data_IF_831209682686
#
_entry.id   IF_831209682686
#
_cell.length_a   1.000
_cell.length_b   1.000
_cell.length_c   1.000
_cell.angle_alpha   90.00
_cell.angle_beta   90.00
_cell.angle_gamma   90.00
#
_symmetry.space_group_name_H-M   'P 1'
#
loop_
_entity.id
_entity.type
_entity.pdbx_description
1 polymer ?
#
# COMPACT_ATOMS: atom_id res chain seq x y z
N UNK A 1 -3.85 35.05 -7.39
CA UNK A 1 -5.01 35.47 -7.26
C UNK A 1 -5.71 34.23 -7.39
N UNK A 2 -5.31 32.88 -6.71
CA UNK A 2 -6.40 31.52 -6.63
C UNK A 2 -5.87 31.14 -5.36
N UNK A 3 -6.39 30.21 -4.93
CA UNK A 3 -6.36 29.55 -3.24
C UNK A 3 -6.90 30.05 -1.68
N UNK A 4 -7.97 30.33 -1.76
CA UNK A 4 -8.71 30.80 -0.64
C UNK A 4 -9.75 29.62 -0.51
N UNK A 5 -10.11 28.88 -1.91
CA UNK A 5 -11.02 27.63 -1.93
C UNK A 5 -10.72 26.50 -0.87
N UNK A 6 -9.16 26.46 -1.12
CA UNK A 6 -8.79 25.16 -0.60
C UNK A 6 -8.93 24.92 0.92
N UNK A 7 -8.63 26.06 1.09
CA UNK A 7 -8.36 25.97 2.59
C UNK A 7 -9.87 25.81 3.87
N UNK A 8 -11.01 25.55 3.49
CA UNK A 8 -12.11 25.48 3.71
C UNK A 8 -12.61 23.95 3.38
N UNK A 9 -11.90 23.43 2.39
CA UNK A 9 -12.60 21.95 2.73
C UNK A 9 -11.06 21.59 3.07
N UNK A 10 -10.33 21.64 3.31
CA UNK A 10 -8.94 20.71 4.49
C UNK A 10 -9.50 20.68 5.58
N UNK A 11 -10.25 21.73 6.18
CA UNK A 11 -10.32 22.40 7.37
C UNK A 11 -11.83 21.01 7.71
N UNK A 12 -12.46 20.86 6.80
CA UNK A 12 -13.51 20.29 6.81
C UNK A 12 -13.20 18.68 6.70
N UNK A 13 -12.59 18.32 5.65
CA UNK A 13 -11.97 17.22 6.01
C UNK A 13 -11.27 16.79 7.22
N UNK A 14 -10.46 17.48 7.82
CA UNK A 14 -9.71 17.05 8.89
C UNK A 14 -11.01 17.00 10.22
N UNK A 15 -11.39 17.89 10.36
CA UNK A 15 -12.57 17.78 11.47
C UNK A 15 -13.41 16.59 11.07
N UNK A 16 -13.89 15.80 9.95
CA UNK A 16 -14.48 14.90 9.27
C UNK A 16 -13.81 13.56 10.38
N UNK A 17 -12.26 13.78 9.85
CA UNK A 17 -11.27 12.62 10.28
C UNK A 17 -10.91 12.50 11.64
N UNK A 18 -10.86 13.87 11.88
CA UNK A 18 -10.70 13.69 13.72
C UNK A 18 -11.92 13.49 14.80
N UNK A 19 -13.16 13.50 14.28
CA UNK A 19 -14.66 13.27 14.55
C UNK A 19 -14.50 11.56 14.72
N UNK A 20 -14.03 11.17 13.68
CA UNK A 20 -14.10 9.84 12.63
C UNK A 20 -12.99 8.98 13.83
N UNK A 21 -11.77 9.18 13.91
CA UNK A 21 -10.77 8.66 14.94
C UNK A 21 -11.33 8.84 16.38
N UNK A 22 -11.56 9.84 16.80
CA UNK A 22 -12.09 10.01 18.51
C UNK A 22 -13.59 9.68 18.59
N UNK A 23 -13.88 9.79 17.84
CA UNK A 23 -15.76 9.17 18.48
C UNK A 23 -16.19 7.96 18.16
N UNK A 24 -15.93 7.43 16.88
CA UNK A 24 -16.49 6.40 16.07
C UNK A 24 -15.56 5.37 16.40
N UNK A 25 -14.00 5.54 15.69
CA UNK A 25 -13.30 3.98 15.79
C UNK A 25 -12.83 3.56 16.88
N UNK A 26 -13.12 4.49 17.97
CA UNK A 26 -13.16 3.30 19.67
C UNK A 26 -14.11 2.82 19.50
N UNK A 27 -15.40 2.48 19.04
CA UNK A 27 -17.14 1.98 19.32
C UNK A 27 -16.90 0.76 18.54
N UNK A 28 -15.66 0.34 17.15
CA UNK A 28 -15.90 -0.33 16.60
C UNK A 28 -14.37 -0.82 16.24
N UNK A 29 -13.73 -0.19 16.76
CA UNK A 29 -11.87 -0.96 16.40
C UNK A 29 -11.92 -2.34 16.46
N UNK A 30 -12.51 -3.40 17.47
CA UNK A 30 -12.18 -4.29 17.89
C UNK A 30 -12.95 -5.71 16.70
N UNK A 31 -14.05 -5.03 15.88
CA UNK A 31 -14.90 -5.60 14.92
C UNK A 31 -14.12 -5.11 13.92
N UNK A 32 -13.05 -4.72 13.40
CA UNK A 32 -12.62 -4.05 11.95
C UNK A 32 -11.64 -5.03 11.79
N UNK A 33 -11.92 -5.92 10.81
CA UNK A 33 -10.96 -7.24 10.26
C UNK A 33 -10.08 -6.21 8.95
N UNK A 34 -10.65 -5.79 8.42
CA UNK A 34 -10.46 -4.80 6.52
C UNK A 34 -10.46 -3.18 7.06
N UNK A 35 -9.72 -2.56 6.32
CA UNK A 35 -9.69 -1.30 6.32
C UNK A 35 -9.11 -0.60 4.98
N UNK A 36 -10.27 0.26 4.01
CA UNK A 36 -9.37 0.87 3.14
C UNK A 36 -9.09 2.56 3.58
N UNK A 37 -8.15 2.82 3.53
CA UNK A 37 -7.66 4.20 3.56
C UNK A 37 -7.33 5.02 2.39
N UNK A 38 -7.49 6.24 2.32
CA UNK A 38 -6.75 6.84 1.40
C UNK A 38 -5.36 7.20 1.75
N UNK A 39 -4.02 7.32 1.36
CA UNK A 39 -2.86 7.54 2.25
C UNK A 39 -2.55 9.02 2.88
N UNK A 40 -3.24 9.71 2.71
CA UNK A 40 -2.97 11.12 3.18
C UNK A 40 -3.62 10.41 4.51
N UNK A 41 -4.96 9.89 4.97
CA UNK A 41 -5.52 9.38 6.13
C UNK A 41 -5.26 8.26 7.07
N UNK A 42 -4.10 7.32 6.41
CA UNK A 42 -3.67 6.23 6.67
C UNK A 42 -3.48 6.35 8.21
N UNK A 43 -2.33 6.62 8.38
CA UNK A 43 -1.11 6.87 9.67
C UNK A 43 -2.54 7.84 10.62
N UNK A 44 -3.36 8.33 10.47
CA UNK A 44 -4.16 9.38 11.84
C UNK A 44 -5.25 8.05 11.60
N UNK A 45 -5.66 7.54 11.37
CA UNK A 45 -6.65 6.39 11.28
C UNK A 45 -5.90 5.05 12.37
N UNK A 46 -4.81 4.54 11.46
CA UNK A 46 -4.40 3.10 12.25
C UNK A 46 -3.52 3.55 13.43
N UNK A 47 -3.14 4.88 14.18
CA UNK A 47 -2.47 5.37 15.41
C UNK A 47 -4.04 5.43 15.92
N UNK A 48 -4.71 6.00 15.48
CA UNK A 48 -6.09 6.64 16.82
C UNK A 48 -6.43 5.35 17.43
N UNK A 49 -6.05 3.88 17.82
CA UNK A 49 -6.49 3.21 18.31
C UNK A 49 -6.00 1.86 17.82
N UNK A 50 -6.12 0.54 19.27
CA UNK A 50 -5.62 -0.53 18.77
C UNK A 50 -6.60 -1.61 17.80
N UNK A 51 -6.48 -2.33 16.73
CA UNK A 51 -6.79 -2.95 16.13
C UNK A 51 -6.62 -4.42 15.95
N UNK A 52 -7.27 -4.80 16.94
CA UNK A 52 -7.11 -6.52 17.41
C UNK A 52 -7.24 -7.50 16.24
N UNK A 53 -8.28 -7.13 15.80
CA UNK A 53 -8.70 -7.93 14.43
C UNK A 53 -8.18 -7.69 13.20
N UNK A 54 -7.62 -6.57 12.75
CA UNK A 54 -7.03 -6.07 11.93
C UNK A 54 -6.23 -7.18 11.13
N UNK A 55 -6.36 -7.59 10.24
CA UNK A 55 -5.67 -8.54 9.52
C UNK A 55 -5.46 -7.87 7.91
N UNK A 56 -6.73 -7.16 7.55
CA UNK A 56 -6.29 -6.73 5.72
C UNK A 56 -6.10 -5.19 6.02
N UNK A 57 -5.70 -4.70 5.09
CA UNK A 57 -5.55 -3.23 4.54
C UNK A 57 -5.13 -2.63 2.88
N UNK A 58 -6.15 -2.22 2.89
CA UNK A 58 -6.28 -1.12 1.20
C UNK A 58 -5.54 0.08 1.47
N UNK A 59 -4.56 0.57 1.00
CA UNK A 59 -4.18 1.96 1.00
C UNK A 59 -4.15 2.68 -0.60
N UNK A 60 -4.98 3.48 -1.06
CA UNK A 60 -5.18 3.92 -2.09
C UNK A 60 -4.47 5.49 -2.37
N UNK A 61 -3.94 5.53 -3.61
CA UNK A 61 -3.68 7.00 -3.86
C UNK A 61 -2.62 7.33 -2.85
N UNK A 62 -1.44 6.36 -3.19
CA UNK A 62 -0.16 6.74 -2.06
C UNK A 62 0.71 6.98 -3.54
N UNK A 63 1.16 8.33 -3.34
CA UNK A 63 2.41 8.50 -3.56
C UNK A 63 3.27 8.10 -3.55
N UNK A 64 4.18 7.48 -4.41
CA UNK A 64 5.77 6.96 -4.07
C UNK A 64 6.65 7.77 -3.11
N UNK A 65 6.67 8.85 -2.82
CA UNK A 65 7.42 9.56 -1.33
C UNK A 65 6.56 9.10 -0.09
N UNK A 66 5.65 9.18 -0.25
CA UNK A 66 5.03 8.53 0.91
C UNK A 66 5.12 7.01 1.27
N UNK A 67 4.86 6.12 0.16
CA UNK A 67 5.11 4.90 0.11
C UNK A 67 6.64 4.70 0.59
N UNK A 68 7.60 5.39 0.08
CA UNK A 68 8.85 5.17 0.92
C UNK A 68 8.53 5.36 2.26
N UNK A 69 8.53 6.06 2.82
CA UNK A 69 8.37 6.53 4.40
C UNK A 69 7.32 5.77 5.01
N UNK A 70 6.48 5.25 4.67
CA UNK A 70 5.49 4.20 5.11
C UNK A 70 6.04 3.20 5.30
N UNK A 71 6.71 2.18 4.49
CA UNK A 71 7.06 1.26 4.54
C UNK A 71 9.04 1.12 4.64
N UNK A 72 9.13 1.31 6.06
CA UNK A 72 10.39 1.58 6.91
C UNK A 72 10.11 1.29 8.01
N UNK A 73 11.53 0.59 8.37
CA UNK A 73 11.60 0.59 10.13
C UNK A 73 11.37 1.41 10.58
N UNK A 74 11.04 2.65 10.52
CA UNK A 74 11.39 3.89 10.96
C UNK A 74 9.76 4.11 11.12
N UNK A 75 8.74 3.78 10.33
CA UNK A 75 7.79 3.85 10.27
C UNK A 75 6.78 4.12 11.62
N UNK A 76 6.31 4.68 12.48
CA UNK A 76 5.32 4.67 13.46
C UNK A 76 4.62 3.23 12.87
N UNK A 77 4.13 2.92 12.19
CA UNK A 77 3.16 1.72 11.42
C UNK A 77 3.81 0.64 11.58
N UNK A 78 4.89 0.68 11.57
CA UNK A 78 6.13 -0.84 11.26
C UNK A 78 5.49 -2.18 12.24
N UNK A 79 4.89 -1.76 13.24
CA UNK A 79 4.35 -3.15 14.32
C UNK A 79 3.15 -3.68 13.67
N UNK A 80 2.23 -2.57 13.24
CA UNK A 80 1.06 -3.14 12.23
C UNK A 80 1.20 -4.50 11.50
N UNK A 81 2.42 -3.47 10.51
CA UNK A 81 2.89 -4.42 9.25
C UNK A 81 3.30 -5.52 9.29
N UNK A 82 3.94 -5.57 10.43
CA UNK A 82 5.34 -6.84 10.82
C UNK A 82 4.50 -7.51 11.19
N UNK A 83 3.38 -7.43 12.63
CA UNK A 83 2.48 -8.29 13.43
C UNK A 83 1.02 -8.67 13.12
N UNK A 84 0.54 -8.13 12.44
CA UNK A 84 -0.83 -7.91 12.00
C UNK A 84 -1.79 -8.12 10.49
N UNK A 85 -1.26 -7.34 9.82
CA UNK A 85 -1.13 -7.59 8.38
C UNK A 85 -0.75 -8.49 7.56
N UNK A 86 -1.70 -9.61 6.94
CA UNK A 86 -1.84 -10.38 6.22
C UNK A 86 -2.07 -10.50 5.13
N UNK A 87 -3.05 -9.24 4.53
CA UNK A 87 -3.72 -9.39 3.33
C UNK A 87 -3.20 -7.78 3.00
N UNK A 88 -2.74 -7.36 2.05
CA UNK A 88 -2.47 -5.81 1.16
C UNK A 88 -2.64 -5.55 0.14
N UNK A 89 -3.33 -4.45 0.10
CA UNK A 89 -3.88 -3.71 -1.15
C UNK A 89 -3.51 -2.11 -1.50
N UNK A 90 -2.40 -2.24 -2.45
CA UNK A 90 -2.12 -0.51 -2.73
C UNK A 90 -2.31 -0.65 -4.00
N UNK A 91 -2.19 0.68 -4.12
CA UNK A 91 -2.08 1.57 -4.91
C UNK A 91 -1.49 2.72 -5.19
N UNK A 92 -0.17 2.61 -6.16
CA UNK A 92 0.43 3.53 -6.09
C UNK A 92 0.14 4.60 -7.32
N UNK A 93 -0.21 6.02 -7.13
CA UNK A 93 -0.01 6.81 -7.78
C UNK A 93 1.05 7.49 -8.33
N UNK A 94 1.60 7.35 -9.22
CA UNK A 94 2.80 8.05 -10.24
C UNK A 94 2.23 9.44 -11.17
N UNK A 95 3.08 10.62 -10.92
CA UNK A 95 3.29 11.86 -11.50
C UNK A 95 3.72 10.75 -13.01
N UNK A 96 3.17 11.62 -14.46
CA UNK A 96 3.25 11.37 -15.59
C UNK A 96 5.16 10.63 -16.20
N UNK A 97 5.80 11.19 -15.34
CA UNK A 97 7.35 11.18 -15.70
C UNK A 97 7.68 9.40 -15.42
N UNK A 98 7.56 8.93 -16.47
CA UNK A 98 7.69 7.34 -16.80
C UNK A 98 9.59 7.09 -16.61
N UNK A 99 10.25 7.91 -17.03
CA UNK A 99 11.59 7.51 -17.38
C UNK A 99 12.34 7.59 -16.38
N UNK A 100 11.90 7.61 -14.84
CA UNK A 100 12.83 7.84 -13.39
C UNK A 100 12.16 6.78 -12.43
N UNK A 101 10.50 6.26 -12.81
CA UNK A 101 9.84 5.16 -11.89
C UNK A 101 9.94 4.02 -12.42
N UNK A 102 11.36 3.17 -12.48
CA UNK A 102 11.16 1.66 -12.69
C UNK A 102 11.70 1.64 -11.32
N UNK A 103 13.11 2.27 -11.11
CA UNK A 103 14.20 1.40 -9.85
C UNK A 103 13.02 1.95 -8.57
N UNK A 104 12.38 3.28 -8.32
CA UNK A 104 11.91 3.48 -6.96
C UNK A 104 10.48 2.73 -6.78
N UNK A 105 10.20 2.10 -7.60
CA UNK A 105 9.00 1.13 -7.66
C UNK A 105 9.29 -0.26 -6.98
N UNK A 106 10.77 -0.87 -7.46
CA UNK A 106 11.18 -2.15 -7.30
C UNK A 106 11.64 -2.30 -6.18
N UNK A 107 12.42 -0.64 -5.50
CA UNK A 107 12.62 -0.44 -3.79
C UNK A 107 11.21 -0.18 -3.20
N UNK A 108 10.29 0.17 -3.45
CA UNK A 108 8.91 0.07 -2.64
C UNK A 108 8.68 -1.59 -2.24
N UNK A 109 8.38 -1.95 -3.52
CA UNK A 109 8.11 -3.05 -3.01
C UNK A 109 8.83 -4.39 -2.17
N UNK A 110 10.28 -4.44 -2.64
CA UNK A 110 11.27 -5.20 -1.65
C UNK A 110 11.04 -4.50 -0.05
N UNK A 111 10.44 -2.75 -0.19
CA UNK A 111 10.27 -2.53 1.29
C UNK A 111 9.24 -3.62 2.07
N UNK A 112 7.90 -3.21 1.18
CA UNK A 112 7.00 -3.78 1.46
C UNK A 112 6.63 -5.43 1.99
N UNK A 113 7.53 -6.26 1.20
CA UNK A 113 7.83 -7.63 1.61
C UNK A 113 8.72 -7.49 2.97
N UNK A 114 10.03 -6.89 2.73
CA UNK A 114 10.66 -6.87 3.96
C UNK A 114 10.12 -6.67 5.31
N UNK A 115 9.19 -5.24 5.42
CA UNK A 115 8.55 -4.56 6.42
C UNK A 115 7.15 -5.81 6.73
N UNK A 116 6.70 -6.59 5.94
CA UNK A 116 5.43 -7.27 6.36
C UNK A 116 5.44 -8.44 6.32
N UNK A 117 6.41 -8.92 7.12
CA UNK A 117 7.03 -10.54 7.73
C UNK A 117 5.77 -11.50 7.64
N UNK A 118 4.69 -11.17 7.64
CA UNK A 118 3.33 -12.34 7.96
C UNK A 118 2.65 -11.96 6.45
N UNK A 119 2.89 -11.08 5.46
CA UNK A 119 1.67 -10.94 4.59
C UNK A 119 2.07 -12.29 3.53
N UNK A 120 0.60 -12.59 3.52
CA UNK A 120 0.13 -13.60 2.79
C UNK A 120 -0.52 -13.52 1.69
N UNK A 121 -1.04 -12.08 1.06
CA UNK A 121 -1.61 -11.68 -0.08
C UNK A 121 -1.42 -10.18 -0.41
N UNK A 122 -1.10 -9.91 -1.54
CA UNK A 122 -0.02 -9.06 -1.76
C UNK A 122 -1.28 -8.71 -2.93
N UNK A 123 -1.91 -7.29 -3.19
CA UNK A 123 -2.68 -7.48 -4.59
C UNK A 123 -2.24 -5.70 -4.75
N UNK A 124 -2.12 -5.41 -6.36
CA UNK A 124 -1.80 -4.38 -6.45
C UNK A 124 -2.85 -3.69 -7.47
N UNK A 125 -3.58 -2.55 -6.72
CA UNK A 125 -4.38 -1.46 -7.57
C UNK A 125 -3.86 -1.15 -9.07
N UNK A 126 -5.03 -0.64 -9.92
CA UNK A 126 -5.60 -0.52 -11.05
C UNK A 126 -4.23 0.82 -11.49
N UNK A 127 -3.89 1.39 -10.68
CA UNK A 127 -2.63 2.60 -11.21
C UNK A 127 -1.40 1.97 -11.59
N UNK A 128 -0.48 0.72 -10.83
CA UNK A 128 0.17 0.36 -11.06
C UNK A 128 0.62 -0.71 -12.36
N UNK A 129 -0.66 -0.73 -13.46
CA UNK A 129 -0.62 -1.58 -14.32
C UNK A 129 0.97 -1.14 -15.18
N UNK A 130 1.16 0.10 -15.53
CA UNK A 130 2.16 0.33 -16.80
C UNK A 130 2.84 -0.18 -15.97
N UNK A 131 3.73 -0.50 -14.97
CA UNK A 131 4.83 -0.46 -14.03
C UNK A 131 4.89 -1.94 -13.55
N UNK A 132 3.96 -3.13 -13.56
CA UNK A 132 4.30 -4.20 -12.91
C UNK A 132 4.72 -5.17 -13.71
N UNK A 133 4.88 -4.83 -15.75
CA UNK A 133 5.29 -5.41 -16.05
C UNK A 133 7.35 -4.81 -15.78
N UNK A 134 7.88 -3.91 -15.37
CA UNK A 134 8.92 -3.68 -14.74
C UNK A 134 9.39 -4.02 -14.05
N UNK A 135 8.54 -4.87 -12.84
CA UNK A 135 8.90 -5.13 -11.29
C UNK A 135 9.21 -6.68 -12.14
N UNK A 136 8.61 -7.39 -13.22
CA UNK A 136 8.93 -8.59 -13.02
C UNK A 136 10.47 -8.62 -14.30
N UNK A 137 10.62 -7.49 -14.64
CA UNK A 137 11.80 -7.16 -15.80
C UNK A 137 13.46 -7.25 -14.86
N UNK A 138 12.83 -5.95 -14.07
CA UNK A 138 14.39 -5.47 -13.13
C UNK A 138 14.28 -6.85 -11.82
N UNK A 139 13.61 -7.46 -11.10
CA UNK A 139 13.68 -8.28 -10.18
C UNK A 139 14.89 -9.32 -10.97
N UNK A 140 15.81 -9.09 -10.54
CA UNK A 140 17.06 -9.74 -10.08
C UNK A 140 16.33 -10.43 -8.50
N UNK A 141 16.15 -12.15 -8.52
CA UNK A 141 15.35 -12.28 -7.22
C UNK A 141 15.81 -11.92 -5.91
N UNK A 142 15.67 -10.14 -5.55
CA UNK A 142 16.74 -10.30 -4.42
C UNK A 142 15.92 -10.29 -2.80
N UNK A 143 14.53 -10.42 -3.15
CA UNK A 143 13.67 -10.82 -2.20
C UNK A 143 12.37 -11.99 -1.71
N UNK A 144 13.00 -12.74 -1.10
CA UNK A 144 12.12 -14.07 -1.17
C UNK A 144 10.97 -13.67 0.01
N UNK A 145 9.61 -13.55 -0.15
CA UNK A 145 9.20 -13.54 1.27
C UNK A 145 8.49 -15.04 1.40
N UNK A 146 8.88 -16.12 2.22
CA UNK A 146 8.27 -17.14 2.67
C UNK A 146 6.52 -17.58 3.26
N UNK A 147 6.12 -16.18 3.34
CA UNK A 147 5.08 -16.07 3.71
C UNK A 147 3.71 -15.95 2.80
N UNK A 148 4.24 -14.97 1.71
CA UNK A 148 3.41 -14.65 0.19
C UNK A 148 3.40 -15.77 0.16
N UNK A 149 1.49 -15.95 0.21
CA UNK A 149 1.00 -17.41 -0.59
C UNK A 149 0.39 -16.68 -1.92
N UNK A 150 0.07 -15.46 -1.66
CA UNK A 150 -0.80 -14.55 -3.26
C UNK A 150 -0.41 -13.53 -3.47
N UNK A 151 0.02 -13.78 -5.31
CA UNK A 151 0.46 -12.53 -5.64
C UNK A 151 -0.42 -12.11 -6.94
N UNK A 152 -1.78 -11.47 -6.61
CA UNK A 152 -2.79 -10.40 -6.76
C UNK A 152 -2.40 -9.26 -7.40
N UNK A 153 -2.17 -9.87 -9.18
CA UNK A 153 -1.49 -8.73 -9.81
C UNK A 153 -3.27 -8.36 -10.99
N UNK A 154 -3.47 -7.72 -11.10
CA UNK A 154 -4.53 -7.50 -12.62
C UNK A 154 -3.85 -7.08 -13.32
N UNK A 155 -4.07 -7.44 -15.08
CA UNK A 155 -3.68 -7.56 -15.78
C UNK A 155 -4.66 -6.60 -17.37
N UNK A 156 -3.47 -6.01 -17.79
CA UNK A 156 -4.62 -5.22 -18.86
C UNK A 156 -4.76 -6.15 -20.53
N UNK A 157 -3.49 -7.40 -20.68
CA UNK A 157 -3.79 -7.76 -22.36
C UNK A 157 -2.90 -9.18 -21.75
N UNK A 158 -3.21 -9.92 -22.37
CA UNK A 158 -2.77 -11.50 -22.65
C UNK A 158 -1.02 -11.10 -22.62
N UNK A 159 -0.60 -10.34 -23.41
CA UNK A 159 0.90 -10.13 -23.28
C UNK A 159 1.56 -10.21 -21.46
N UNK A 160 0.71 -9.45 -20.49
CA UNK A 160 1.28 -8.84 -19.53
C UNK A 160 1.09 -10.67 -18.58
N UNK A 161 -0.22 -11.45 -19.16
CA UNK A 161 -0.27 -12.77 -18.31
C UNK A 161 1.23 -13.37 -19.01
N UNK A 162 1.43 -13.33 -20.55
CA UNK A 162 2.70 -14.11 -21.07
C UNK A 162 4.09 -13.74 -20.05
N UNK A 163 4.50 -12.67 -19.66
CA UNK A 163 5.47 -12.23 -18.68
C UNK A 163 5.05 -13.05 -17.63
N UNK A 164 4.05 -13.01 -16.67
CA UNK A 164 4.05 -13.46 -15.21
C UNK A 164 4.19 -15.30 -15.45
N UNK A 165 4.17 -15.31 -16.80
CA UNK A 165 3.85 -17.59 -16.44
C UNK A 165 5.20 -17.89 -17.23
N UNK A 166 5.69 -16.65 -17.58
CA UNK A 166 7.02 -17.51 -18.38
C UNK A 166 8.44 -17.65 -17.11
N UNK A 167 8.40 -18.52 -15.83
CA UNK A 167 9.33 -18.78 -14.93
C UNK A 167 9.69 -17.92 -13.89
N UNK A 168 9.67 -16.43 -14.44
CA UNK A 168 10.38 -15.57 -13.31
C UNK A 168 9.79 -15.42 -11.98
N UNK A 169 8.83 -15.99 -12.05
CA UNK A 169 7.49 -15.85 -10.60
C UNK A 169 7.76 -16.80 -9.68
N UNK A 170 8.69 -18.09 -10.37
CA UNK A 170 9.20 -19.29 -9.29
C UNK A 170 10.58 -19.05 -8.82
N UNK A 171 10.97 -17.81 -8.94
CA UNK A 171 12.13 -17.13 -8.07
C UNK A 171 11.71 -16.30 -7.29
N UNK A 172 10.29 -16.08 -6.57
CA UNK A 172 10.22 -14.95 -5.55
C UNK A 172 9.48 -15.93 -3.93
#
# INVERSE_FOLDING_TARGET
MRDSSNGLSDRLIKRILDRFCLQILPSIHHKIKWLNVESSSMEPILLSTNYPNLYGLGIYHIEKETASRIFTEESPLIHIFQNQILSLVIDIVQRKDLSLAENGNVHIFTRILTVSSKLQCLNFGPSLFPYQRLLFRSLTPIVVSPTLLELRVSVQNFIDCLYLVDGRFDQL
#
